data_IF_894740528970
#
_entry.id   IF_894740528970
#
_cell.length_a   1.000
_cell.length_b   1.000
_cell.length_c   1.000
_cell.angle_alpha   90.00
_cell.angle_beta   90.00
_cell.angle_gamma   90.00
#
_symmetry.space_group_name_H-M   'P 1'
#
loop_
_entity.id
_entity.type
_entity.pdbx_description
1 polymer ?
#
# COMPACT_ATOMS: atom_id res chain seq x y z
N UNK A 1 9.72 -1.10 11.84
CA UNK A 1 8.76 -0.76 11.36
C UNK A 1 7.76 -1.23 9.89
N UNK A 2 7.02 -1.93 10.07
CA UNK A 2 6.33 -2.15 8.83
C UNK A 2 4.90 -1.02 8.49
N UNK A 3 4.68 -0.63 7.65
CA UNK A 3 3.46 0.27 7.03
C UNK A 3 2.99 -0.77 6.07
N UNK A 4 1.51 -0.60 6.12
CA UNK A 4 0.26 -1.06 5.41
C UNK A 4 -0.30 -0.08 4.50
N UNK A 5 -0.23 -0.03 3.03
CA UNK A 5 -0.63 1.32 2.35
C UNK A 5 -1.75 0.59 1.35
N UNK A 6 -3.11 0.97 1.61
CA UNK A 6 -4.05 0.71 1.08
C UNK A 6 -4.10 1.76 0.04
N UNK A 7 -4.29 0.95 -1.34
CA UNK A 7 -4.09 1.73 -2.51
C UNK A 7 -3.09 1.51 -2.75
N UNK A 8 -2.68 1.83 -4.43
CA UNK A 8 -1.37 1.68 -5.05
C UNK A 8 -0.97 2.70 -6.22
N UNK A 9 -2.25 3.20 -5.88
CA UNK A 9 -1.85 4.60 -7.11
C UNK A 9 -1.00 5.55 -6.71
N UNK A 10 -0.77 6.92 -7.84
CA UNK A 10 0.19 7.71 -7.91
C UNK A 10 -0.06 8.56 -6.69
N UNK A 11 -0.53 8.77 -5.59
CA UNK A 11 -0.49 8.94 -4.36
C UNK A 11 -0.22 8.42 -3.21
N UNK A 12 -0.72 7.20 -3.30
CA UNK A 12 -0.26 6.15 -2.61
C UNK A 12 1.34 5.30 -2.48
N UNK A 13 1.55 5.66 -4.17
CA UNK A 13 3.25 5.65 -4.35
C UNK A 13 4.01 6.75 -3.73
N UNK A 14 3.86 7.74 -3.91
CA UNK A 14 4.65 8.96 -3.75
C UNK A 14 4.74 8.70 -1.77
N UNK A 15 3.51 8.23 -0.86
CA UNK A 15 3.48 8.03 0.04
C UNK A 15 4.76 6.99 0.23
N UNK A 16 4.50 5.67 -0.42
CA UNK A 16 5.57 4.59 -0.14
C UNK A 16 6.88 4.52 -0.31
N UNK A 17 6.81 5.46 -1.48
CA UNK A 17 8.37 5.97 -1.76
C UNK A 17 9.22 6.67 -0.50
N UNK A 18 8.13 7.88 0.42
CA UNK A 18 8.71 8.52 1.03
C UNK A 18 9.15 7.79 2.66
N UNK A 19 8.28 6.11 3.12
CA UNK A 19 8.82 6.07 4.00
C UNK A 19 9.53 5.05 3.69
N UNK A 20 9.55 4.34 1.98
CA UNK A 20 10.80 3.68 2.08
C UNK A 20 12.23 3.80 2.08
N UNK A 21 12.26 5.17 1.99
CA UNK A 21 13.33 5.70 2.00
C UNK A 21 13.98 6.43 3.52
N UNK A 22 12.91 6.15 3.97
CA UNK A 22 13.12 6.32 5.81
C UNK A 22 13.71 4.86 6.60
N UNK A 23 13.68 3.98 5.56
CA UNK A 23 13.94 2.70 5.88
C UNK A 23 13.00 2.10 6.79
N UNK A 24 11.66 2.08 6.27
CA UNK A 24 10.40 1.86 6.56
C UNK A 24 9.97 0.85 5.93
N UNK A 25 9.74 -0.34 6.69
CA UNK A 25 9.10 -1.83 5.72
C UNK A 25 7.58 -1.13 5.16
N UNK A 26 7.88 -1.60 3.84
CA UNK A 26 5.99 -1.15 2.72
C UNK A 26 5.44 -2.41 1.65
N UNK A 27 4.73 -2.66 2.54
CA UNK A 27 3.79 -3.14 1.81
C UNK A 27 2.11 -2.44 1.24
N UNK A 28 2.29 -2.55 0.44
CA UNK A 28 0.95 -1.93 -1.01
C UNK A 28 -0.78 -2.88 -1.29
N UNK A 29 -1.77 -2.52 -0.98
CA UNK A 29 -2.72 -3.33 -1.20
C UNK A 29 -3.24 -2.51 -2.50
N UNK A 30 -3.99 -3.10 -3.93
CA UNK A 30 -5.18 -2.37 -4.34
C UNK A 30 -5.91 -3.67 -5.26
N UNK A 31 -6.84 -3.03 -5.76
CA UNK A 31 -8.04 -3.78 -6.44
C UNK A 31 -7.27 -4.52 -7.38
N UNK A 32 -7.61 -5.91 -7.80
CA UNK A 32 -7.22 -6.39 -8.63
C UNK A 32 -7.15 -6.37 -10.25
N UNK A 33 -7.47 -5.11 -10.24
CA UNK A 33 -7.83 -4.46 -11.72
C UNK A 33 -7.80 -3.25 -11.20
N UNK A 34 -6.51 -2.72 -11.00
CA UNK A 34 -6.23 -1.05 -10.67
C UNK A 34 -6.55 0.01 -11.83
N UNK A 35 -7.15 1.33 -10.75
CA UNK A 35 -7.95 1.99 -12.16
C UNK A 35 -6.59 3.79 -12.00
N UNK A 36 -5.51 3.41 -11.90
CA UNK A 36 -4.53 4.04 -11.66
C UNK A 36 -4.42 5.22 -13.13
N UNK A 37 -4.60 6.39 -13.15
CA UNK A 37 -4.50 7.09 -14.21
C UNK A 37 -3.49 6.91 -14.70
N UNK A 38 -2.62 7.35 -13.86
CA UNK A 38 -0.95 8.01 -13.91
C UNK A 38 -0.43 6.65 -13.64
N UNK A 39 -0.37 6.28 -14.55
CA UNK A 39 0.12 3.80 -14.39
C UNK A 39 1.53 4.45 -14.61
N UNK A 40 2.41 5.09 -15.06
CA UNK A 40 3.68 5.46 -14.64
C UNK A 40 4.69 5.78 -13.91
N UNK A 41 4.09 5.80 -12.89
CA UNK A 41 4.31 6.52 -11.58
C UNK A 41 3.51 5.63 -10.66
N UNK A 42 2.62 4.62 -10.41
CA UNK A 42 1.85 4.21 -9.63
C UNK A 42 2.54 2.58 -9.51
N UNK A 43 2.83 2.10 -8.26
CA UNK A 43 3.19 0.71 -7.78
C UNK A 43 1.97 -0.11 -7.88
N UNK A 44 0.73 0.36 -8.65
CA UNK A 44 -0.19 -0.88 -8.75
C UNK A 44 -0.24 -1.33 -10.35
N UNK A 45 0.59 -1.06 -11.33
CA UNK A 45 1.30 -1.54 -11.97
C UNK A 45 1.84 -3.24 -11.65
N UNK A 46 2.60 -3.26 -10.55
CA UNK A 46 3.01 -4.73 -10.12
C UNK A 46 1.90 -5.58 -10.18
N UNK A 47 0.88 -5.38 -10.01
CA UNK A 47 -0.58 -6.23 -9.81
C UNK A 47 -0.89 -6.96 -11.27
N UNK A 48 -0.65 -5.94 -11.94
CA UNK A 48 -0.75 -6.54 -13.96
C UNK A 48 0.48 -7.31 -14.24
N UNK A 49 1.60 -6.75 -14.15
CA UNK A 49 2.59 -6.74 -14.90
C UNK A 49 3.35 -7.85 -14.18
N UNK A 50 3.45 -8.04 -12.89
CA UNK A 50 4.34 -8.74 -12.14
C UNK A 50 4.94 -8.22 -11.03
N UNK A 51 5.98 -7.11 -11.77
CA UNK A 51 6.44 -5.98 -10.91
C UNK A 51 6.71 -4.70 -11.78
N UNK A 52 7.21 -3.81 -10.91
CA UNK A 52 7.09 -2.20 -12.20
C UNK A 52 8.43 -1.37 -10.78
N UNK A 53 8.84 -0.57 -11.74
CA UNK A 53 10.15 0.05 -11.05
C UNK A 53 9.79 1.80 -11.41
N UNK A 54 9.49 2.02 -9.84
CA UNK A 54 9.22 3.93 -10.08
C UNK A 54 10.60 4.44 -8.92
N UNK A 55 10.87 5.74 -10.08
CA UNK A 55 12.33 6.17 -9.12
C UNK A 55 13.30 5.35 -8.65
N UNK A 56 13.54 4.27 -9.51
CA UNK A 56 14.62 3.46 -8.79
C UNK A 56 14.09 2.80 -7.63
N UNK A 57 13.20 2.36 -7.37
CA UNK A 57 12.32 1.54 -6.10
C UNK A 57 11.49 0.41 -7.34
N UNK A 58 11.75 -0.88 -7.14
CA UNK A 58 11.29 -1.96 -7.78
C UNK A 58 10.48 -2.49 -6.39
N UNK A 59 9.13 -2.54 -6.92
CA UNK A 59 7.71 -3.51 -6.69
C UNK A 59 7.02 -4.44 -7.27
N UNK A 60 6.79 -5.35 -6.88
CA UNK A 60 6.47 -6.74 -7.25
C UNK A 60 5.09 -7.61 -6.49
N UNK A 61 4.94 -8.28 -7.02
CA UNK A 61 3.17 -8.71 -6.90
C UNK A 61 3.81 -9.82 -5.76
N UNK A 62 2.69 -9.45 -5.18
CA UNK A 62 2.65 -10.65 -3.80
C UNK A 62 1.40 -11.38 -3.91
N UNK A 63 1.04 -12.68 -4.20
CA UNK A 63 -0.13 -13.23 -3.91
C UNK A 63 -0.81 -13.40 -2.42
N UNK A 64 -0.24 -13.36 -1.57
CA UNK A 64 -0.31 -13.70 0.29
C UNK A 64 0.50 -12.81 0.92
N UNK A 65 0.36 -12.43 2.50
CA UNK A 65 0.62 -11.51 3.22
C UNK A 65 2.32 -12.66 3.65
N UNK A 66 2.31 -13.62 3.64
CA UNK A 66 3.82 -14.40 3.48
C UNK A 66 4.67 -14.65 2.40
N UNK A 67 4.11 -14.13 1.25
CA UNK A 67 4.78 -13.70 0.32
C UNK A 67 5.65 -12.18 0.22
N UNK A 68 4.69 -11.53 0.79
CA UNK A 68 4.75 -9.99 1.01
C UNK A 68 6.10 -9.81 1.63
N UNK A 69 5.87 -10.43 3.05
CA UNK A 69 7.24 -10.42 4.23
C UNK A 69 8.29 -11.06 3.21
N UNK A 70 8.41 -12.07 2.76
CA UNK A 70 9.83 -12.50 1.64
C UNK A 70 9.73 -11.76 1.11
N UNK A 71 9.41 -10.94 0.04
CA UNK A 71 9.72 -9.98 -1.06
C UNK A 71 10.33 -8.96 0.17
N UNK A 72 9.89 -8.52 1.06
CA UNK A 72 10.33 -7.58 1.93
C UNK A 72 11.95 -7.52 2.50
N UNK A 73 12.34 -8.99 3.28
CA UNK A 73 13.66 -9.38 3.20
C UNK A 73 14.62 -9.40 2.34
N UNK A 74 14.04 -9.70 1.13
CA UNK A 74 14.61 -9.60 -0.40
C UNK A 74 15.16 -8.06 -0.90
N UNK A 75 14.66 -6.71 -0.42
CA UNK A 75 14.57 -5.75 -0.93
C UNK A 75 13.51 -4.77 -1.54
N UNK A 76 12.07 -5.68 -2.18
CA UNK A 76 11.82 -5.69 -2.75
C UNK A 76 10.66 -5.04 -2.17
N UNK A 77 9.56 -4.28 -2.82
CA UNK A 77 8.43 -3.29 -2.23
C UNK A 77 7.06 -4.50 -2.45
N UNK A 78 6.00 -5.05 -1.72
CA UNK A 78 5.14 -5.66 -1.93
C UNK A 78 3.99 -5.45 -2.42
N UNK A 79 3.23 -5.64 -3.52
CA UNK A 79 1.77 -5.32 -3.88
C UNK A 79 0.77 -6.25 -4.17
N UNK A 80 -0.28 -6.41 -3.69
CA UNK A 80 -1.48 -7.28 -3.41
C UNK A 80 -2.29 -6.97 -4.01
N UNK A 81 -2.97 -7.49 -5.02
CA UNK A 81 -4.06 -7.70 -4.99
C UNK A 81 -4.99 -8.15 -4.00
N UNK A 82 -5.66 -6.83 -3.36
CA UNK A 82 -6.24 -7.07 -2.32
C UNK A 82 -7.20 -6.09 -1.42
N UNK A 83 -8.41 -6.01 -2.54
CA UNK A 83 -9.59 -4.69 -2.52
C UNK A 83 -10.11 -4.37 -1.06
N UNK A 84 -10.32 -5.52 -0.14
CA UNK A 84 -11.00 -5.09 1.50
C UNK A 84 -9.43 -5.41 2.21
N UNK A 85 -8.58 -5.00 1.95
CA UNK A 85 -7.11 -5.52 2.84
C UNK A 85 -6.62 -6.20 3.94
N UNK A 86 -7.51 -7.03 3.38
CA UNK A 86 -7.46 -8.22 4.56
C UNK A 86 -6.14 -8.47 5.11
N UNK A 87 -5.07 -8.77 4.25
CA UNK A 87 -3.91 -8.82 4.30
C UNK A 87 -3.37 -8.34 5.80
N UNK A 88 -3.75 -7.24 6.30
CA UNK A 88 -3.54 -6.29 7.33
C UNK A 88 -3.54 -7.28 8.26
N UNK A 89 -4.71 -8.41 8.84
CA UNK A 89 -4.83 -9.20 10.09
C UNK A 89 -3.32 -9.85 10.17
N UNK A 90 -2.90 -10.76 8.77
CA UNK A 90 -1.76 -11.47 9.07
C UNK A 90 -0.42 -10.39 9.13
N UNK A 91 -0.28 -9.61 8.25
CA UNK A 91 0.74 -8.65 8.51
C UNK A 91 1.31 -7.66 10.13
N UNK A 92 -0.16 -7.72 10.67
CA UNK A 92 0.03 -6.77 11.44
C UNK A 92 0.93 -5.63 11.90
N UNK A 93 0.60 -4.72 10.62
CA UNK A 93 1.47 -3.34 10.59
C UNK A 93 1.29 -2.48 11.64
N UNK A 94 2.33 -1.65 12.18
CA UNK A 94 2.72 -1.06 12.76
C UNK A 94 2.08 0.52 12.24
N UNK A 95 1.69 0.54 11.19
CA UNK A 95 0.53 1.63 10.21
C UNK A 95 -0.18 1.78 9.36
N UNK A 96 -1.02 2.16 9.43
CA UNK A 96 -2.39 1.81 7.90
C UNK A 96 -1.92 3.30 7.36
N UNK A 97 -1.66 3.54 6.63
CA UNK A 97 -2.18 4.57 5.14
C UNK A 97 -3.32 4.24 4.40
N UNK A 98 -4.50 4.99 4.77
CA UNK A 98 -5.67 4.62 3.36
C UNK A 98 -5.54 5.82 2.66
N UNK A 99 -4.89 5.63 1.25
CA UNK A 99 -4.73 6.56 0.34
C UNK A 99 -5.44 6.19 -1.36
N UNK A 100 -7.00 5.35 -0.83
CA UNK A 100 -7.65 5.05 -1.69
C UNK A 100 -7.86 6.61 -2.59
N UNK A 101 -8.66 7.50 -2.20
CA UNK A 101 -8.69 9.26 -2.34
C UNK A 101 -10.50 8.64 -1.85
N UNK A 102 -10.72 8.01 -1.43
CA UNK A 102 -12.57 8.22 -1.31
C UNK A 102 -13.36 8.81 -0.99
N UNK A 103 -13.02 10.31 -0.91
CA UNK A 103 -13.36 11.29 -0.11
C UNK A 103 -14.08 11.34 1.12
N UNK A 104 -14.01 10.22 1.72
CA UNK A 104 -15.03 9.73 2.86
C UNK A 104 -14.08 8.53 3.41
N UNK A 105 -14.12 8.48 4.62
CA UNK A 105 -14.20 7.38 5.32
C UNK A 105 -14.59 5.83 4.67
N UNK A 106 -13.94 5.25 4.41
CA UNK A 106 -14.24 3.78 4.16
C UNK A 106 -13.95 3.07 4.32
N UNK A 107 -14.59 1.80 5.65
CA UNK A 107 -13.71 0.77 5.83
C UNK A 107 -12.40 0.71 6.88
N UNK A 108 -11.85 1.79 6.50
CA UNK A 108 -10.52 2.03 7.53
C UNK A 108 -10.55 2.73 8.92
N UNK A 109 -10.63 2.09 10.04
CA UNK A 109 -10.85 2.72 11.39
C UNK A 109 -9.56 2.60 12.32
N UNK A 110 -9.51 3.64 12.83
CA UNK A 110 -8.33 4.30 13.83
C UNK A 110 -7.89 3.22 14.69
N UNK A 111 -8.45 2.32 14.80
CA UNK A 111 -7.80 0.69 15.96
C UNK A 111 -7.82 -0.44 14.32
N UNK A 112 -7.31 0.34 13.44
CA UNK A 112 -6.41 -1.41 12.44
C UNK A 112 -5.70 -0.97 12.14
N UNK A 113 -4.53 0.05 13.52
CA UNK A 113 -3.31 0.08 13.44
C UNK A 113 -2.91 0.80 15.20
N UNK A 114 -1.61 0.17 15.66
CA UNK A 114 -1.44 1.67 15.99
C UNK A 114 -1.02 3.10 15.32
N UNK A 115 -1.11 2.98 14.41
CA UNK A 115 -0.83 4.05 13.86
C UNK A 115 -1.76 4.32 12.34
N UNK A 116 -3.04 4.78 12.30
CA UNK A 116 -3.45 5.65 11.07
C UNK A 116 -3.80 6.55 10.64
N UNK A 117 -3.49 7.06 9.18
CA UNK A 117 -3.13 7.90 8.30
C UNK A 117 -4.12 7.93 7.19
N UNK A 118 -5.23 8.90 7.35
CA UNK A 118 -6.21 9.03 5.89
C UNK A 118 -5.38 10.27 4.99
N UNK A 119 -5.51 9.28 3.59
CA UNK A 119 -4.75 10.64 2.82
C UNK A 119 -5.81 10.97 1.75
N UNK A 120 -5.98 11.99 1.55
CA UNK A 120 -6.80 12.76 0.52
C UNK A 120 -8.03 14.03 1.76
N UNK A 121 -8.70 14.32 0.48
CA UNK A 121 -9.96 15.24 0.77
C UNK A 121 -10.73 14.09 1.55
N UNK A 122 -11.53 15.06 2.53
CA UNK A 122 -13.12 14.61 2.98
C UNK A 122 -12.18 13.31 3.97
N UNK A 123 -10.83 13.00 4.67
CA UNK A 123 -10.82 12.09 5.42
C UNK A 123 -10.47 12.75 6.84
N UNK A 124 -10.86 11.91 7.87
CA UNK A 124 -11.43 12.57 8.94
C UNK A 124 -10.13 11.51 9.90
N UNK A 125 -9.24 11.96 11.02
CA UNK A 125 -8.73 10.77 11.57
C UNK A 125 -9.55 11.01 12.80
N UNK A 126 -9.99 9.29 13.24
CA UNK A 126 -10.76 9.05 14.26
C UNK A 126 -12.23 9.23 14.06
N UNK A 127 -12.74 8.79 12.93
CA UNK A 127 -14.18 8.79 12.25
C UNK A 127 -14.87 8.13 11.88
#
# INVERSE_FOLDING_TARGET
>A
MLALIRGAGDIASGAAMRLWRCGIDVVMTDLARPTAIRRTVAFSNAIVHGETTVEGLRAVRAENAAEAKKLLREGSLPVLADPECACREELAPDALVDAILAKRNLGTKIDDAPIVVGVGPGFTAGE
#
